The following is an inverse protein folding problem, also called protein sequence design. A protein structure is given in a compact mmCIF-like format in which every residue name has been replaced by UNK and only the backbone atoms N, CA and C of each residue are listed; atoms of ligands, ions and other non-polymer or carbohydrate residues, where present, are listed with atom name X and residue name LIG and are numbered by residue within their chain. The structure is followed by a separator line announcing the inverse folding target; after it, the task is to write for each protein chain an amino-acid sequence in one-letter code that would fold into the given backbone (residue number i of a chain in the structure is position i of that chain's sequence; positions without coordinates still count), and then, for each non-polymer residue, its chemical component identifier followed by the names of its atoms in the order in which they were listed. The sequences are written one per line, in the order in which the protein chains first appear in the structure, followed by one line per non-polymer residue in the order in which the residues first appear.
data_IF_483777847345
#
_entry.id   IF_483777847345
#
_cell.length_a   1.000
_cell.length_b   1.000
_cell.length_c   1.000
_cell.angle_alpha   90.00
_cell.angle_beta   90.00
_cell.angle_gamma   90.00
#
_symmetry.space_group_name_H-M   'P 1'
#
loop_
_entity.id
_entity.type
_entity.pdbx_description
1 polymer ?
#
# COMPACT_ATOMS: atom_id res chain seq x y z
N UNK A 1 1.16 34.91 28.55
CA UNK A 1 0.67 33.33 28.41
C UNK A 1 1.52 32.87 27.30
N UNK A 2 2.57 32.01 27.51
CA UNK A 2 2.66 31.01 26.88
C UNK A 2 1.86 29.50 26.50
N UNK A 3 1.47 29.82 25.15
CA UNK A 3 0.53 29.22 24.53
C UNK A 3 1.29 27.38 24.51
N UNK A 4 0.94 26.50 25.38
CA UNK A 4 0.88 25.15 25.22
C UNK A 4 0.71 24.66 24.03
N UNK A 5 1.90 24.74 23.18
CA UNK A 5 2.15 23.98 21.73
C UNK A 5 1.37 22.88 22.08
N UNK A 6 0.33 22.63 22.20
CA UNK A 6 -0.22 20.72 21.95
C UNK A 6 0.64 20.03 20.96
N UNK A 7 1.66 18.85 21.51
CA UNK A 7 2.06 18.26 20.32
C UNK A 7 1.30 17.36 19.51
N UNK A 8 0.59 17.78 18.32
CA UNK A 8 0.12 17.54 17.12
C UNK A 8 0.20 15.96 17.02
N UNK A 9 -0.18 14.92 16.96
CA UNK A 9 0.38 13.92 16.46
C UNK A 9 0.56 13.53 15.33
N UNK A 10 1.91 12.04 15.25
CA UNK A 10 1.98 12.39 13.93
C UNK A 10 0.90 12.38 12.35
N UNK A 11 0.51 13.16 11.30
CA UNK A 11 -0.11 13.02 10.28
C UNK A 11 -0.64 11.85 9.86
N UNK A 12 -1.50 11.70 9.37
CA UNK A 12 -2.15 10.56 8.75
C UNK A 12 -3.07 10.89 7.38
N UNK A 13 -2.17 10.29 6.30
CA UNK A 13 -3.60 10.51 5.12
C UNK A 13 -4.25 9.23 4.72
N UNK A 14 -5.31 8.69 5.37
CA UNK A 14 -6.12 7.49 4.70
C UNK A 14 -6.92 7.50 3.50
N UNK A 15 -6.07 6.60 2.63
CA UNK A 15 -7.21 6.85 1.22
C UNK A 15 -8.16 5.77 1.12
N UNK A 16 -9.86 5.43 1.07
CA UNK A 16 -10.22 4.66 0.85
C UNK A 16 -10.91 4.76 -0.78
N UNK A 17 -10.44 3.30 -1.45
CA UNK A 17 -10.64 2.98 -3.01
C UNK A 17 -11.85 1.94 -2.86
N UNK A 18 -13.15 2.66 -3.00
CA UNK A 18 -14.55 2.55 -2.80
C UNK A 18 -14.28 1.73 -4.50
N UNK A 19 -15.89 1.61 -4.38
CA UNK A 19 -16.11 0.95 -5.82
C UNK A 19 -17.33 2.41 -6.89
N UNK A 20 -17.94 3.15 -5.65
CA UNK A 20 -18.15 4.54 -6.36
C UNK A 20 -17.35 5.54 -6.00
N UNK A 21 -16.72 5.54 -5.34
CA UNK A 21 -16.26 7.10 -4.99
C UNK A 21 -14.93 6.77 -4.30
N UNK A 22 -13.63 7.69 -4.52
CA UNK A 22 -12.79 7.33 -3.69
C UNK A 22 -12.84 8.55 -2.43
N UNK A 23 -12.68 8.22 -1.20
CA UNK A 23 -12.28 9.02 -0.21
C UNK A 23 -10.82 9.23 0.38
N UNK A 24 -10.55 10.30 0.79
CA UNK A 24 -9.42 10.74 1.09
C UNK A 24 -9.48 11.60 2.40
N UNK A 25 -9.33 11.25 3.57
CA UNK A 25 -9.29 11.51 5.37
C UNK A 25 -8.00 11.99 5.58
N UNK A 26 -7.88 13.27 6.19
CA UNK A 26 -6.83 13.88 6.89
C UNK A 26 -6.26 14.16 7.81
N UNK A 27 -5.55 13.87 8.77
CA UNK A 27 -5.32 14.27 10.67
C UNK A 27 -4.45 13.62 11.09
N UNK A 28 -4.46 13.48 12.40
CA UNK A 28 -3.82 13.12 13.42
C UNK A 28 -4.23 12.27 14.76
N UNK A 29 -3.64 11.53 15.80
CA UNK A 29 -4.07 11.03 16.26
C UNK A 29 -3.61 11.26 17.76
N UNK A 30 -4.52 11.92 18.73
CA UNK A 30 -4.94 12.63 19.92
C UNK A 30 -5.08 12.27 20.93
N UNK A 31 -4.89 11.58 22.25
CA UNK A 31 -5.22 11.15 23.75
C UNK A 31 -6.29 10.22 23.03
N UNK A 32 -5.92 9.49 22.07
CA UNK A 32 -6.55 8.05 21.92
C UNK A 32 -8.13 8.38 20.68
N UNK A 33 -8.22 9.75 20.45
CA UNK A 33 -8.62 9.82 19.41
C UNK A 33 -8.49 10.18 18.54
N UNK A 34 -8.91 10.09 16.87
CA UNK A 34 -8.47 10.83 15.41
C UNK A 34 -9.33 12.14 15.42
N UNK A 35 -8.27 13.12 15.27
CA UNK A 35 -9.04 14.54 14.49
C UNK A 35 -8.75 14.98 13.34
N UNK A 36 -9.64 14.97 12.36
CA UNK A 36 -9.85 14.90 11.15
C UNK A 36 -9.69 16.62 11.31
N UNK A 37 -9.00 16.96 10.09
CA UNK A 37 -8.20 18.10 9.41
C UNK A 37 -9.21 18.75 8.28
N UNK A 38 -9.02 17.62 7.28
CA UNK A 38 -9.68 17.77 5.87
C UNK A 38 -10.30 16.28 5.40
N UNK A 39 -11.45 16.09 4.66
CA UNK A 39 -11.39 14.84 4.03
C UNK A 39 -12.35 15.32 2.41
N UNK A 40 -12.08 14.55 1.73
CA UNK A 40 -12.19 15.22 0.67
C UNK A 40 -12.75 13.80 -0.11
N UNK A 41 -13.87 13.76 -1.01
CA UNK A 41 -14.50 12.40 -1.45
C UNK A 41 -14.93 12.89 -2.96
N UNK A 42 -14.32 11.98 -4.33
CA UNK A 42 -14.93 12.14 -5.80
C UNK A 42 -15.11 10.64 -6.35
N UNK A 43 -16.79 11.20 -6.92
CA UNK A 43 -17.05 9.68 -7.61
C UNK A 43 -16.26 9.61 -8.54
N UNK A 44 -16.14 8.10 -9.29
CA UNK A 44 -15.57 7.66 -10.67
C UNK A 44 -16.66 8.27 -11.80
N UNK A 45 -15.97 9.07 -12.35
CA UNK A 45 -16.74 9.44 -13.63
C UNK A 45 -17.33 8.32 -14.62
N UNK A 46 -16.56 7.43 -14.72
CA UNK A 46 -17.25 6.45 -15.57
C UNK A 46 -17.03 4.84 -14.65
N UNK A 47 -17.35 3.82 -15.58
CA UNK A 47 -16.93 2.69 -14.84
C UNK A 47 -15.46 2.19 -14.78
N UNK A 48 -14.66 2.72 -14.02
CA UNK A 48 -13.37 2.96 -13.37
C UNK A 48 -13.03 1.17 -12.63
N UNK A 49 -14.49 1.46 -12.14
CA UNK A 49 -14.65 0.02 -11.02
C UNK A 49 -15.84 -0.17 -10.86
N UNK A 50 -15.71 -1.74 -11.15
CA UNK A 50 -16.89 -3.01 -11.77
C UNK A 50 -17.15 -3.96 -10.25
N UNK A 51 -17.96 -3.75 -9.54
CA UNK A 51 -18.32 -4.86 -8.43
C UNK A 51 -17.12 -4.97 -7.56
N UNK A 52 -16.69 -4.00 -7.66
CA UNK A 52 -15.44 -4.09 -6.23
C UNK A 52 -13.93 -4.24 -7.12
N UNK A 53 -13.97 -4.47 -8.44
CA UNK A 53 -12.85 -4.83 -8.89
C UNK A 53 -12.24 -3.66 -9.50
N UNK A 54 -10.71 -3.14 -9.74
CA UNK A 54 -10.56 -2.05 -10.50
C UNK A 54 -10.63 -2.34 -11.91
N UNK A 55 -11.46 -2.13 -13.10
CA UNK A 55 -11.47 -2.08 -14.69
C UNK A 55 -10.12 -1.17 -14.96
N UNK A 56 -10.92 0.05 -15.08
CA UNK A 56 -9.61 1.19 -15.25
C UNK A 56 -8.82 1.50 -14.63
N UNK A 57 -7.53 1.10 -14.26
CA UNK A 57 -6.46 1.54 -13.23
C UNK A 57 -6.36 3.20 -13.62
N UNK A 58 -5.49 3.19 -14.87
CA UNK A 58 -5.44 5.41 -14.95
C UNK A 58 -6.61 5.90 -14.20
N UNK A 59 -8.22 5.41 -14.84
CA UNK A 59 -8.70 6.54 -14.36
C UNK A 59 -8.91 6.34 -12.59
N UNK A 60 -8.70 5.56 -12.28
CA UNK A 60 -9.20 5.57 -10.93
C UNK A 60 -7.60 6.18 -10.08
N UNK A 61 -6.48 6.06 -10.69
CA UNK A 61 -5.27 6.52 -10.48
C UNK A 61 -5.68 8.02 -10.42
N UNK A 62 -6.19 8.44 -11.96
CA UNK A 62 -6.93 10.17 -12.09
C UNK A 62 -7.68 10.69 -10.94
N UNK A 63 -8.35 9.38 -10.75
CA UNK A 63 -9.68 10.22 -9.44
C UNK A 63 -8.84 10.44 -7.58
N UNK A 64 -7.83 9.59 -8.01
CA UNK A 64 -7.00 9.41 -6.54
C UNK A 64 -5.99 10.87 -6.43
N UNK A 65 -5.68 11.57 -8.19
CA UNK A 65 -4.80 12.51 -7.82
C UNK A 65 -5.38 13.98 -8.09
N UNK A 66 -6.60 13.44 -8.16
CA UNK A 66 -7.49 14.70 -7.58
C UNK A 66 -7.87 15.18 -6.47
N UNK A 67 -8.39 14.13 -5.95
CA UNK A 67 -8.52 13.79 -4.17
C UNK A 67 -7.34 14.53 -3.51
N UNK A 68 -6.27 13.82 -3.91
CA UNK A 68 -4.64 13.78 -2.92
C UNK A 68 -4.55 15.57 -3.29
N UNK A 69 -4.41 16.16 -4.46
CA UNK A 69 -4.48 17.75 -4.94
C UNK A 69 -5.90 18.99 -4.43
N UNK A 70 -6.58 18.31 -3.96
CA UNK A 70 -7.98 19.40 -2.90
C UNK A 70 -7.44 18.89 -1.72
N UNK A 71 -7.07 17.71 -1.00
CA UNK A 71 -6.42 17.64 0.63
C UNK A 71 -4.77 18.44 0.15
N UNK A 72 -3.94 18.56 -0.07
CA UNK A 72 -3.12 19.50 -0.68
C UNK A 72 -3.41 20.84 -0.06
N UNK A 73 -4.52 21.35 -1.11
CA UNK A 73 -4.36 22.36 -1.54
C UNK A 73 -5.29 23.25 0.00
N UNK A 74 -6.37 22.57 0.48
CA UNK A 74 -6.44 22.45 1.95
C UNK A 74 -6.07 22.80 3.05
N UNK A 75 -4.49 22.17 2.88
CA UNK A 75 -3.72 21.88 4.26
C UNK A 75 -3.09 22.50 3.56
N UNK A 76 -2.36 23.12 2.81
CA UNK A 76 -1.44 24.38 2.34
C UNK A 76 -0.17 23.27 1.90
N UNK A 77 -0.09 21.77 2.10
CA UNK A 77 1.27 21.09 1.97
C UNK A 77 1.28 19.86 1.39
N UNK A 78 2.45 19.49 1.10
CA UNK A 78 2.73 18.20 0.50
C UNK A 78 1.88 17.12 1.12
N UNK A 79 1.69 15.88 0.45
CA UNK A 79 1.12 14.69 1.21
C UNK A 79 1.52 13.56 0.79
N UNK A 80 3.14 13.10 1.01
CA UNK A 80 3.82 12.14 1.00
C UNK A 80 3.36 10.36 1.07
N UNK A 81 2.98 10.67 2.47
CA UNK A 81 2.76 8.80 2.63
C UNK A 81 1.05 8.82 2.79
N UNK A 82 1.00 7.62 2.26
CA UNK A 82 -0.45 7.14 2.59
C UNK A 82 -0.88 5.58 3.34
N UNK A 83 -1.67 5.73 3.84
CA UNK A 83 -2.67 4.21 4.79
C UNK A 83 -3.78 4.24 3.49
N UNK A 84 -3.80 3.32 2.58
CA UNK A 84 -4.47 2.78 1.94
C UNK A 84 -6.17 1.67 2.27
N UNK A 85 -6.75 2.08 2.37
CA UNK A 85 -7.93 0.76 1.93
C UNK A 85 -8.69 0.47 0.59
N UNK A 86 -8.31 -0.21 0.26
CA UNK A 86 -9.26 -0.97 -1.21
C UNK A 86 -10.12 -1.55 -0.84
N UNK A 87 -11.21 -1.57 -1.28
CA UNK A 87 -11.99 -2.26 -1.46
C UNK A 87 -12.21 -3.61 -2.68
N UNK A 88 -11.75 -4.74 -2.16
CA UNK A 88 -10.86 -6.04 -3.56
C UNK A 88 -11.84 -7.41 -2.87
N UNK A 89 -13.37 -7.72 -3.77
CA UNK A 89 -13.58 -8.93 -3.56
C UNK A 89 -12.96 -10.09 -3.98
N UNK A 90 -11.58 -9.58 -4.75
CA UNK A 90 -10.62 -10.45 -5.32
C UNK A 90 -9.10 -9.92 -4.69
N UNK A 91 -8.88 -9.54 -3.33
CA UNK A 91 -7.76 -9.66 -3.05
C UNK A 91 -7.36 -10.84 -2.54
N UNK A 92 -6.05 -11.56 -3.12
CA UNK A 92 -5.08 -12.68 -2.83
C UNK A 92 -4.16 -12.58 -2.31
N UNK A 93 -3.48 -13.45 -1.53
CA UNK A 93 -2.51 -13.70 -0.97
C UNK A 93 -1.73 -15.09 -0.93
N UNK A 94 -0.98 -14.67 -1.11
CA UNK A 94 0.59 -15.94 -1.75
C UNK A 94 1.29 -15.39 -0.88
N UNK A 95 1.81 -16.67 0.11
CA UNK A 95 2.92 -16.99 0.59
C UNK A 95 4.53 -17.88 0.26
N UNK A 96 5.03 -17.30 -0.49
CA UNK A 96 6.15 -18.57 -0.92
C UNK A 96 7.22 -18.56 -0.14
N UNK A 97 8.53 -19.27 0.40
CA UNK A 97 9.89 -19.11 0.64
C UNK A 97 10.66 -19.67 -0.35
N UNK A 98 11.96 -18.61 -0.36
CA UNK A 98 13.38 -18.10 -0.82
C UNK A 98 14.29 -18.90 0.03
N UNK A 99 15.10 -19.24 -0.66
CA UNK A 99 16.40 -19.25 0.09
C UNK A 99 17.77 -18.90 -0.81
N UNK A 100 18.54 -18.22 -0.51
CA UNK A 100 19.83 -17.84 -1.06
C UNK A 100 21.22 -18.54 -0.21
N UNK A 101 22.02 -19.33 -1.16
CA UNK A 101 23.38 -19.89 -0.45
C UNK A 101 24.72 -18.77 -0.64
N UNK A 102 25.53 -18.13 0.34
CA UNK A 102 26.69 -17.65 -0.28
C UNK A 102 27.69 -18.70 -0.61
N UNK A 103 28.40 -18.63 -1.38
CA UNK A 103 29.54 -19.25 -1.91
C UNK A 103 30.80 -19.18 -0.86
N UNK A 104 31.21 -18.10 -0.29
CA UNK A 104 32.11 -17.84 0.64
C UNK A 104 31.41 -17.52 2.29
N UNK A 105 31.89 -17.80 3.47
CA UNK A 105 31.54 -17.04 4.57
C UNK A 105 32.05 -15.54 4.50
N UNK A 106 30.58 -15.33 4.45
CA UNK A 106 30.67 -13.24 4.79
C UNK A 106 29.61 -13.02 5.57
N UNK A 107 29.75 -11.62 6.65
CA UNK A 107 28.57 -11.43 7.04
C UNK A 107 27.32 -10.97 5.94
N UNK A 108 25.93 -11.06 5.90
CA UNK A 108 24.74 -10.84 5.32
C UNK A 108 24.52 -9.62 5.57
N UNK A 109 24.65 -8.78 4.11
CA UNK A 109 24.39 -7.46 4.08
C UNK A 109 22.78 -6.73 4.39
N UNK A 110 22.62 -5.80 4.31
CA UNK A 110 21.01 -5.03 3.69
C UNK A 110 21.04 -5.60 2.09
N UNK A 111 21.75 -5.10 1.49
CA UNK A 111 21.30 -5.51 0.57
C UNK A 111 21.13 -6.76 -0.13
N UNK A 112 21.83 -8.30 0.76
CA UNK A 112 21.56 -9.28 0.64
C UNK A 112 19.55 -9.75 0.55
N UNK A 113 19.47 -9.17 2.13
CA UNK A 113 17.97 -9.02 2.22
C UNK A 113 16.94 -8.32 1.39
N UNK A 114 17.29 -7.69 0.64
CA UNK A 114 16.39 -6.77 -0.01
C UNK A 114 16.64 -7.72 -1.47
N UNK A 115 17.71 -8.22 -1.90
CA UNK A 115 17.66 -9.22 -3.06
C UNK A 115 16.73 -10.38 -2.49
N UNK A 116 17.15 -10.97 -1.47
CA UNK A 116 16.07 -12.15 -1.09
C UNK A 116 14.61 -11.83 -0.96
N UNK A 117 14.24 -10.39 -0.74
CA UNK A 117 13.22 -10.28 -0.71
C UNK A 117 12.43 -10.09 -1.91
N UNK A 118 13.07 -9.40 -2.68
CA UNK A 118 12.79 -9.58 -4.32
C UNK A 118 12.79 -10.39 -4.94
N UNK A 119 13.12 -11.47 -4.83
CA UNK A 119 13.56 -13.03 -5.04
C UNK A 119 11.88 -13.53 -4.64
N UNK A 120 11.85 -12.98 -3.58
CA UNK A 120 10.47 -13.66 -3.36
C UNK A 120 9.22 -13.12 -3.31
N UNK A 121 9.29 -12.00 -3.70
CA UNK A 121 8.47 -11.12 -5.00
C UNK A 121 8.01 -11.89 -6.35
N UNK A 122 8.93 -11.83 -6.77
CA UNK A 122 8.92 -12.61 -8.42
C UNK A 122 8.28 -14.16 -8.18
N UNK A 123 9.22 -14.82 -7.33
CA UNK A 123 8.81 -15.96 -7.24
C UNK A 123 7.04 -16.06 -6.68
N UNK A 124 6.23 -15.53 -5.73
CA UNK A 124 5.18 -15.40 -5.22
C UNK A 124 4.07 -15.24 -6.67
N UNK A 125 4.78 -14.29 -7.75
CA UNK A 125 4.64 -13.42 -8.58
C UNK A 125 4.01 -15.07 -9.56
N UNK A 126 5.34 -15.51 -10.06
CA UNK A 126 5.13 -16.71 -10.95
C UNK A 126 4.29 -17.82 -10.64
N UNK A 127 4.41 -18.17 -9.31
CA UNK A 127 3.17 -19.07 -8.25
C UNK A 127 1.72 -18.99 -8.39
N UNK A 128 1.51 -17.66 -8.22
CA UNK A 128 -0.21 -16.89 -8.56
C UNK A 128 -0.42 -17.04 -10.24
N UNK A 129 0.47 -16.50 -10.86
CA UNK A 129 -0.07 -16.91 -12.54
C UNK A 129 0.07 -18.10 -12.82
N UNK A 130 1.22 -19.04 -12.29
CA UNK A 130 0.95 -20.23 -12.87
C UNK A 130 -0.27 -21.21 -12.24
N UNK A 131 -1.23 -20.83 -11.14
CA UNK A 131 -2.11 -20.95 -10.55
C UNK A 131 -3.40 -20.71 -11.07
N UNK A 132 -2.93 -19.46 -11.74
CA UNK A 132 -4.73 -18.43 -12.19
C UNK A 132 -4.89 -18.46 -13.58
N UNK A 133 -4.65 -19.95 -14.31
CA UNK A 133 -4.40 -19.87 -15.63
C UNK A 133 -6.05 -19.79 -16.67
N UNK A 134 -6.66 -19.32 -16.00
CA UNK A 134 -7.95 -19.74 -16.23
C UNK A 134 -9.06 -17.89 -16.13
N UNK A 135 -8.53 -17.11 -15.82
CA UNK A 135 -9.08 -15.53 -16.13
C UNK A 135 -7.75 -14.47 -16.68
N UNK A 136 -8.87 -14.17 -17.88
CA UNK A 136 -8.63 -12.75 -18.32
C UNK A 136 -8.27 -11.26 -17.16
N UNK A 137 -8.33 -11.56 -16.01
CA UNK A 137 -8.04 -10.53 -14.97
C UNK A 137 -6.30 -10.16 -15.05
N UNK A 138 -6.06 -9.21 -14.95
CA UNK A 138 -4.82 -8.71 -14.35
C UNK A 138 -4.93 -8.10 -12.89
N UNK A 139 -3.30 -8.94 -12.42
CA UNK A 139 -3.37 -8.92 -10.87
C UNK A 139 -2.24 -7.99 -11.20
N UNK A 140 -1.60 -6.78 -9.69
CA UNK A 140 -0.92 -6.70 -8.95
C UNK A 140 -0.39 -6.54 -7.96
N UNK A 141 1.03 -7.03 -7.60
CA UNK A 141 1.62 -6.81 -6.02
C UNK A 141 1.40 -5.22 -5.45
N UNK A 142 0.40 -5.74 -4.79
CA UNK A 142 0.14 -3.88 -3.88
C UNK A 142 1.37 -4.21 -2.62
N UNK A 143 1.59 -5.05 -1.62
CA UNK A 143 2.42 -5.00 -0.83
C UNK A 143 2.73 -6.52 -0.67
N UNK A 144 3.74 -6.59 0.36
CA UNK A 144 4.21 -7.62 0.83
C UNK A 144 5.00 -7.28 2.03
N UNK A 145 4.89 -8.74 2.69
CA UNK A 145 5.35 -8.61 4.08
C UNK A 145 6.42 -9.78 4.50
N UNK A 146 7.53 -9.62 4.62
CA UNK A 146 8.40 -10.98 5.23
C UNK A 146 7.62 -11.50 6.70
N UNK A 147 7.52 -12.53 6.46
CA UNK A 147 7.15 -13.10 7.78
C UNK A 147 8.38 -13.42 8.45
N UNK A 148 9.28 -13.97 7.97
CA UNK A 148 10.38 -14.77 8.95
C UNK A 148 11.79 -14.71 7.91
N UNK A 149 12.68 -14.24 9.05
CA UNK A 149 14.52 -14.84 8.26
C UNK A 149 14.98 -16.06 9.01
N UNK A 150 15.64 -16.41 8.30
CA UNK A 150 16.15 -17.90 8.95
C UNK A 150 18.02 -17.60 8.60
N UNK A 151 18.73 -17.70 8.82
CA UNK A 151 20.00 -18.08 8.88
C UNK A 151 20.39 -19.08 9.21
N UNK A 152 20.64 -20.38 8.25
CA UNK A 152 21.90 -21.88 8.95
C UNK A 152 23.03 -21.14 8.87
N UNK A 153 23.75 -21.27 9.67
CA UNK A 153 25.08 -21.26 9.96
C UNK A 153 25.90 -23.02 9.92
N UNK A 154 26.16 -23.39 8.95
CA UNK A 154 26.49 -24.83 9.14
C UNK A 154 28.23 -24.89 10.02
N UNK A 155 27.98 -25.34 11.34
CA UNK A 155 28.09 -25.34 12.63
C UNK A 155 29.04 -27.03 12.13
#
# INVERSE_FOLDING_TARGET
MEGVKEKQGQLVFGLDIGTRSIVGTVGYLNGGKFHVLAQRSKEHETRAMLDGQIHDIGKVGETISQVKEQLEEDLGRELTDVCIAAAGRVLRTVTTYVEHTFENDREILQEDIYSLCTMGVEKAYEEFQNSNTDTDMKFYCVGYTPMRYLSLIHI
#
